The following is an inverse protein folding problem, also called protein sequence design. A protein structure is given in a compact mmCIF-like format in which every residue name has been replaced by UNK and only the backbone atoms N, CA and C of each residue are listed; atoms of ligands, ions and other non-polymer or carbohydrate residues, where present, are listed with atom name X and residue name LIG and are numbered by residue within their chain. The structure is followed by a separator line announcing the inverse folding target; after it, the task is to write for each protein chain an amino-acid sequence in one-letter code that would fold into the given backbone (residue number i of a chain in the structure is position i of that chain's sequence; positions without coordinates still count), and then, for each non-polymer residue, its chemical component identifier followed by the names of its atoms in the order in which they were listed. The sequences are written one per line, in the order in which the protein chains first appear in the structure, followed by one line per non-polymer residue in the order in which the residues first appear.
data_IF_089246413385
#
_entry.id   IF_089246413385
#
_cell.length_a   1.000
_cell.length_b   1.000
_cell.length_c   1.000
_cell.angle_alpha   90.00
_cell.angle_beta   90.00
_cell.angle_gamma   90.00
#
_symmetry.space_group_name_H-M   'P 1'
#
loop_
_entity.id
_entity.type
_entity.pdbx_description
1 polymer ?
#
# COMPACT_ATOMS: atom_id res chain seq x y z
N UNK A 1 -2.54 14.47 2.24
CA UNK A 1 -1.49 13.66 1.76
C UNK A 1 -0.75 14.43 0.71
N UNK A 2 0.43 14.82 0.99
CA UNK A 2 1.28 15.73 -0.46
C UNK A 2 1.67 14.20 -0.82
N UNK A 3 2.40 14.69 -2.13
CA UNK A 3 3.38 13.62 -3.44
C UNK A 3 4.37 13.42 -2.43
N UNK A 4 4.73 12.17 -2.16
CA UNK A 4 5.51 11.90 -1.34
C UNK A 4 6.06 11.52 0.12
N UNK A 5 4.74 11.76 0.67
CA UNK A 5 4.40 11.64 1.84
C UNK A 5 4.61 10.08 2.61
N UNK A 6 5.12 9.93 3.60
CA UNK A 6 5.06 7.95 3.81
C UNK A 6 3.63 7.33 3.99
N UNK A 7 3.62 6.75 2.82
CA UNK A 7 2.65 5.73 2.74
C UNK A 7 2.05 6.30 1.20
N UNK A 8 2.84 7.20 0.38
CA UNK A 8 2.24 7.51 -0.49
C UNK A 8 2.46 6.76 -1.62
N UNK A 9 1.40 6.05 -2.57
CA UNK A 9 2.05 5.26 -3.95
C UNK A 9 1.13 6.66 -4.91
N UNK A 10 2.23 7.28 -5.29
CA UNK A 10 2.22 7.81 -6.92
C UNK A 10 2.38 6.98 -8.45
N UNK A 11 1.65 7.61 -9.08
CA UNK A 11 1.26 6.88 -11.04
C UNK A 11 1.73 8.38 -11.31
N UNK A 12 2.65 7.80 -12.42
CA UNK A 12 3.07 8.82 -13.76
C UNK A 12 1.86 9.19 -14.55
N UNK A 13 2.12 9.96 -15.05
CA UNK A 13 0.76 10.73 -16.29
C UNK A 13 0.25 11.33 -15.27
N UNK A 14 -0.87 12.50 -16.67
CA UNK A 14 -1.90 13.29 -15.90
C UNK A 14 -3.44 13.35 -16.08
N UNK A 15 -3.69 12.49 -16.88
CA UNK A 15 -5.01 11.56 -17.09
C UNK A 15 -5.39 10.56 -16.00
N UNK A 16 -6.53 11.21 -15.31
CA UNK A 16 -6.85 10.42 -14.28
C UNK A 16 -7.50 8.91 -14.65
N UNK A 17 -7.58 8.29 -15.74
CA UNK A 17 -8.43 7.31 -16.77
C UNK A 17 -7.16 6.57 -17.10
N UNK A 18 -6.00 6.74 -17.31
CA UNK A 18 -4.68 6.12 -17.74
C UNK A 18 -4.12 5.25 -16.39
N UNK A 19 -4.66 4.74 -15.66
CA UNK A 19 -4.56 4.11 -14.71
C UNK A 19 -5.71 3.61 -13.79
N UNK A 20 -6.65 3.98 -14.41
CA UNK A 20 -8.32 3.84 -13.75
C UNK A 20 -8.03 2.22 -13.29
N UNK A 21 -7.81 1.20 -14.43
CA UNK A 21 -8.39 -0.37 -13.48
C UNK A 21 -6.68 -0.62 -12.36
N UNK A 22 -5.98 -0.41 -12.72
CA UNK A 22 -4.94 -0.47 -11.31
C UNK A 22 -5.65 0.14 -10.15
N UNK A 23 -6.04 1.23 -9.92
CA UNK A 23 -6.83 2.41 -9.02
C UNK A 23 -7.87 1.40 -8.38
N UNK A 24 -9.18 0.89 -9.45
CA UNK A 24 -9.98 -0.31 -8.96
C UNK A 24 -9.62 -0.97 -8.46
N UNK A 25 -8.65 -1.84 -8.57
CA UNK A 25 -8.10 -3.35 -7.70
C UNK A 25 -7.28 -2.73 -6.64
N UNK A 26 -6.36 -1.71 -6.74
CA UNK A 26 -5.74 -1.53 -5.20
C UNK A 26 -6.66 -0.35 -4.18
N UNK A 27 -7.98 -0.28 -4.53
CA UNK A 27 -9.02 0.06 -3.71
C UNK A 27 -10.43 -0.84 -3.81
N UNK A 28 -10.50 -2.06 -3.79
CA UNK A 28 -11.63 -2.95 -4.10
C UNK A 28 -11.90 -2.98 -2.57
N UNK A 29 -11.45 -3.04 -1.65
CA UNK A 29 -11.14 -3.29 -0.24
C UNK A 29 -11.99 -2.24 0.50
N UNK A 30 -12.41 -1.91 1.89
CA UNK A 30 -12.94 -0.73 2.55
C UNK A 30 -12.38 -1.40 4.07
N UNK A 31 -12.03 -0.69 4.58
CA UNK A 31 -12.01 -0.60 6.46
C UNK A 31 -12.78 -0.61 6.96
N UNK A 32 -13.84 -1.35 8.24
CA UNK A 32 -14.91 -1.55 9.19
C UNK A 32 -14.39 -1.32 10.13
N UNK A 33 -14.72 -0.33 10.75
CA UNK A 33 -14.21 -0.72 12.70
C UNK A 33 -15.03 -1.29 12.81
N UNK A 34 -14.45 -2.73 14.04
CA UNK A 34 -15.30 -3.65 14.37
C UNK A 34 -14.99 -3.85 16.06
N UNK A 35 -15.48 -3.14 16.93
CA UNK A 35 -15.43 -3.31 18.26
C UNK A 35 -16.16 -4.21 18.94
N UNK A 36 -15.19 -4.95 19.92
CA UNK A 36 -15.56 -6.47 20.80
C UNK A 36 -14.84 -6.78 21.75
N UNK A 37 -15.04 -7.51 22.90
CA UNK A 37 -13.96 -7.95 24.44
C UNK A 37 -13.27 -6.44 24.29
N UNK A 38 -13.08 -5.94 24.43
CA UNK A 38 -12.12 -4.49 25.10
C UNK A 38 -11.52 -3.90 23.94
N UNK A 39 -11.67 -4.73 23.14
CA UNK A 39 -10.30 -4.39 21.59
C UNK A 39 -11.26 -3.77 20.31
N UNK A 40 -10.68 -2.56 19.25
CA UNK A 40 -11.29 -2.47 18.47
C UNK A 40 -10.35 -2.58 16.97
N UNK A 41 -10.71 -2.94 16.40
CA UNK A 41 -9.84 -4.01 15.11
C UNK A 41 -10.58 -3.43 13.52
N UNK A 42 -9.50 -3.24 12.59
CA UNK A 42 -10.18 -2.91 11.39
C UNK A 42 -10.10 -4.28 10.66
N UNK A 43 -11.59 -4.27 10.12
CA UNK A 43 -11.88 -5.57 9.32
C UNK A 43 -12.00 -5.18 7.73
N UNK A 44 -11.44 -5.48 7.06
CA UNK A 44 -11.11 -5.20 5.71
C UNK A 44 -12.07 -5.84 4.73
N UNK A 45 -12.97 -5.50 4.04
CA UNK A 45 -13.83 -6.08 2.85
C UNK A 45 -13.75 -5.96 1.50
N UNK A 46 -14.31 -6.63 0.75
CA UNK A 46 -14.54 -7.35 -0.77
C UNK A 46 -15.43 -5.55 -0.86
N UNK A 47 -15.58 -5.04 -1.53
CA UNK A 47 -16.86 -3.79 -2.53
C UNK A 47 -17.62 -4.68 -3.04
N UNK A 48 -18.63 -4.81 -2.94
CA UNK A 48 -19.62 -5.62 -3.42
C UNK A 48 -19.47 -5.37 -5.35
N UNK A 49 -19.22 -4.09 -5.36
CA UNK A 49 -18.90 -3.69 -6.75
C UNK A 49 -18.09 -3.77 -7.32
N UNK A 50 -16.75 -4.35 -6.90
CA UNK A 50 -15.35 -4.24 -7.01
C UNK A 50 -15.03 -5.55 -6.95
N UNK A 51 -14.91 -6.68 -6.96
CA UNK A 51 -14.37 -8.21 -6.75
C UNK A 51 -13.20 -7.91 -6.98
N UNK A 52 -12.82 -7.36 -8.06
CA UNK A 52 -11.09 -7.98 -8.31
C UNK A 52 -10.26 -7.02 -7.77
N UNK A 53 -9.70 -7.85 -6.82
CA UNK A 53 -8.54 -7.28 -6.17
C UNK A 53 -7.35 -7.62 -6.48
N UNK A 54 -7.17 -8.26 -7.26
CA UNK A 54 -6.22 -9.46 -7.22
C UNK A 54 -4.59 -8.87 -7.30
N UNK A 55 -4.11 -7.12 -7.27
CA UNK A 55 -3.23 -6.27 -8.02
C UNK A 55 -2.56 -6.10 -6.61
N UNK A 56 -3.08 -5.57 -5.54
CA UNK A 56 -2.84 -5.00 -3.98
C UNK A 56 -1.89 -5.74 -3.63
N UNK A 57 -1.72 -7.46 -3.62
CA UNK A 57 -0.89 -8.19 -3.01
C UNK A 57 0.40 -8.42 -3.78
N UNK A 58 0.03 -8.53 -5.30
CA UNK A 58 1.28 -8.36 -6.26
C UNK A 58 2.17 -6.92 -5.85
N UNK A 59 1.64 -5.36 -6.24
CA UNK A 59 2.52 -4.40 -5.93
C UNK A 59 2.88 -4.15 -4.71
N UNK A 60 2.03 -5.06 -3.34
CA UNK A 60 2.77 -4.74 -1.91
C UNK A 60 4.03 -6.06 -2.03
N UNK A 61 4.15 -6.57 -2.58
CA UNK A 61 5.41 -7.82 -3.01
C UNK A 61 6.09 -7.04 -3.66
N UNK A 62 5.70 -6.58 -4.82
CA UNK A 62 7.06 -6.00 -5.41
C UNK A 62 7.74 -5.05 -4.87
N UNK A 63 7.10 -3.96 -4.00
CA UNK A 63 7.73 -2.81 -3.41
C UNK A 63 8.69 -3.33 -2.29
N UNK A 64 7.80 -4.58 -1.49
CA UNK A 64 8.87 -5.43 -0.64
C UNK A 64 10.23 -5.87 -1.41
N UNK A 65 10.01 -6.09 -2.42
CA UNK A 65 11.34 -6.93 -3.08
C UNK A 65 12.07 -6.01 -3.75
N UNK A 66 11.69 -5.08 -3.98
CA UNK A 66 12.62 -3.54 -4.29
C UNK A 66 13.42 -3.53 -2.71
N UNK A 67 12.25 -2.52 -1.66
CA UNK A 67 13.39 -2.21 -0.80
C UNK A 67 14.26 -3.52 -0.07
N UNK A 68 14.11 -4.63 -0.54
CA UNK A 68 15.52 -5.82 0.19
C UNK A 68 16.09 -5.54 -1.00
N UNK A 69 16.17 -5.35 -1.94
CA UNK A 69 17.06 -5.20 -3.34
C UNK A 69 17.73 -3.43 -2.89
N UNK A 70 17.44 -2.82 -2.12
CA UNK A 70 18.19 -1.69 -2.29
C UNK A 70 17.35 -0.59 -3.28
N UNK A 71 16.25 -0.48 -3.92
CA UNK A 71 16.31 0.02 -4.88
C UNK A 71 15.59 1.46 -4.39
N UNK A 72 15.52 2.24 -4.71
CA UNK A 72 15.63 3.78 -4.21
C UNK A 72 15.27 4.72 -5.24
N UNK A 73 13.88 5.56 -5.28
CA UNK A 73 13.89 6.83 -6.07
C UNK A 73 14.61 7.53 -5.83
N UNK A 74 15.55 8.05 -6.67
CA UNK A 74 16.30 9.17 -6.16
C UNK A 74 15.71 10.61 -5.89
N UNK A 75 14.31 10.90 -5.95
CA UNK A 75 13.70 11.97 -5.71
C UNK A 75 13.41 11.74 -4.46
N UNK A 76 12.96 10.72 -3.99
CA UNK A 76 12.81 10.60 -2.53
C UNK A 76 13.49 11.01 -1.45
N UNK A 77 14.82 11.55 -1.76
CA UNK A 77 15.84 11.89 -0.66
C UNK A 77 16.65 10.58 -0.33
N UNK A 78 17.43 10.99 0.55
CA UNK A 78 18.60 9.47 0.93
C UNK A 78 17.66 8.62 1.87
N UNK A 79 18.20 7.41 1.69
CA UNK A 79 17.67 6.04 2.19
C UNK A 79 17.65 6.31 4.03
N UNK A 80 16.55 6.29 4.61
CA UNK A 80 16.39 5.91 6.05
C UNK A 80 17.30 4.74 6.40
N UNK A 81 18.50 5.09 7.60
CA UNK A 81 18.73 3.79 7.85
C UNK A 81 18.00 2.72 8.37
N UNK A 82 18.72 1.41 8.05
CA UNK A 82 17.90 0.10 8.03
C UNK A 82 17.38 -0.19 9.74
N UNK A 83 16.05 -0.21 10.33
CA UNK A 83 15.80 -0.72 10.89
C UNK A 83 16.67 -1.65 11.85
N UNK A 84 17.43 -1.98 13.19
CA UNK A 84 17.95 -3.27 13.56
C UNK A 84 16.82 -4.54 13.74
N UNK A 85 17.14 -6.04 13.07
CA UNK A 85 15.79 -6.40 13.48
C UNK A 85 15.76 -7.04 14.39
N UNK A 86 15.04 -6.97 14.95
CA UNK A 86 13.74 -7.10 16.15
C UNK A 86 13.99 -9.13 16.25
N UNK A 87 14.93 -9.76 17.42
CA UNK A 87 14.50 -10.69 17.42
C UNK A 87 13.33 -11.56 18.25
N UNK A 88 12.34 -12.27 18.10
CA UNK A 88 11.21 -12.59 19.31
C UNK A 88 11.74 -13.69 19.83
N UNK A 89 12.41 -13.78 20.37
CA UNK A 89 12.91 -14.77 21.06
C UNK A 89 12.12 -15.12 22.81
#
# INVERSE_FOLDING_TARGET
MALGDRGCLSLFGQSAGTHRLLSEHLTAEYRVPTSGRGRTVDEWKLRPERSDNHWWDCVVGCAVAASMQGVELKETGPAMPKRPRVSMS
#
